data_IF_086666903628
#
_entry.id   IF_086666903628
#
_cell.length_a   1.000
_cell.length_b   1.000
_cell.length_c   1.000
_cell.angle_alpha   90.00
_cell.angle_beta   90.00
_cell.angle_gamma   90.00
#
_symmetry.space_group_name_H-M   'P 1'
#
loop_
_entity.id
_entity.type
_entity.pdbx_description
1 polymer ?
#
# COMPACT_ATOMS: atom_id res chain seq x y z
N UNK A 1 -15.10 10.72 -4.27
CA UNK A 1 -15.58 9.95 -3.22
C UNK A 1 -17.39 9.37 -3.92
N UNK A 2 -18.15 10.42 -4.42
CA UNK A 2 -19.25 9.41 -5.29
C UNK A 2 -19.12 8.17 -5.88
N UNK A 3 -18.16 8.44 -7.00
CA UNK A 3 -18.00 7.52 -8.09
C UNK A 3 -17.46 6.45 -7.32
N UNK A 4 -16.71 6.22 -6.59
CA UNK A 4 -16.25 5.57 -5.98
C UNK A 4 -16.92 5.09 -4.69
N UNK A 5 -18.73 5.48 -4.27
CA UNK A 5 -19.44 4.56 -3.68
C UNK A 5 -19.02 4.49 -2.63
N UNK A 6 -18.51 6.15 -1.99
CA UNK A 6 -17.70 6.30 -0.69
C UNK A 6 -19.22 6.23 0.28
N UNK A 7 -19.36 5.82 1.61
CA UNK A 7 -20.63 5.92 2.33
C UNK A 7 -19.89 6.08 3.65
N UNK A 8 -20.83 6.82 4.77
CA UNK A 8 -20.45 6.02 6.25
C UNK A 8 -21.23 5.02 6.56
N UNK A 9 -20.61 4.09 7.70
CA UNK A 9 -19.04 4.84 8.63
C UNK A 9 -17.88 4.11 7.63
N UNK A 10 -18.25 3.47 6.79
CA UNK A 10 -17.19 2.67 6.34
C UNK A 10 -15.97 3.25 5.74
N UNK A 11 -16.51 4.29 4.89
CA UNK A 11 -15.27 5.10 3.60
C UNK A 11 -15.61 4.73 2.41
N UNK A 12 -14.40 4.20 1.45
CA UNK A 12 -14.64 3.58 0.16
C UNK A 12 -13.42 2.12 0.13
N UNK A 13 -14.57 1.40 -0.69
CA UNK A 13 -13.88 -0.12 -0.66
C UNK A 13 -12.55 0.19 -1.64
N UNK A 14 -11.33 -0.41 -0.88
CA UNK A 14 -10.34 -0.39 -1.70
C UNK A 14 -10.33 -0.82 -3.46
N UNK A 15 -11.48 -1.60 -3.29
CA UNK A 15 -11.52 -2.14 -5.12
C UNK A 15 -11.97 -0.82 -5.94
N UNK A 16 -13.06 -0.32 -5.31
CA UNK A 16 -14.24 0.54 -6.10
C UNK A 16 -13.12 2.21 -6.17
N UNK A 17 -11.79 2.16 -5.16
CA UNK A 17 -11.14 3.14 -5.30
C UNK A 17 -9.68 3.33 -6.36
N UNK A 18 -9.49 2.05 -6.23
CA UNK A 18 -8.40 1.23 -7.90
C UNK A 18 -9.18 1.30 -9.06
N UNK A 19 -10.54 1.05 -9.06
CA UNK A 19 -11.37 1.32 -10.11
C UNK A 19 -11.15 2.46 -10.70
N UNK A 20 -11.55 3.08 -9.81
CA UNK A 20 -11.81 4.98 -10.30
C UNK A 20 -10.48 5.50 -10.79
N UNK A 21 -9.41 4.74 -9.62
CA UNK A 21 -7.60 5.42 -10.03
C UNK A 21 -7.40 5.02 -11.60
N UNK A 22 -7.79 3.78 -11.69
CA UNK A 22 -7.60 3.02 -13.20
C UNK A 22 -7.97 4.13 -14.11
N UNK A 23 -9.42 4.11 -13.77
CA UNK A 23 -10.40 4.92 -14.81
C UNK A 23 -9.65 6.66 -15.03
N UNK A 24 -9.20 7.02 -14.33
CA UNK A 24 -8.56 8.97 -14.59
C UNK A 24 -7.37 8.44 -15.07
N UNK A 25 -6.28 7.56 -14.62
CA UNK A 25 -4.74 7.62 -14.81
C UNK A 25 -4.67 6.71 -16.26
N UNK A 26 -5.51 5.84 -16.65
CA UNK A 26 -5.13 5.04 -17.94
C UNK A 26 -6.59 5.21 -18.95
N UNK A 27 -7.93 5.43 -18.46
CA UNK A 27 -8.52 5.63 -19.29
C UNK A 27 -9.45 4.32 -19.37
N UNK A 28 -9.28 3.19 -18.27
CA UNK A 28 -10.18 2.31 -18.29
C UNK A 28 -10.47 1.91 -16.89
N UNK A 29 -11.42 1.09 -16.25
CA UNK A 29 -11.47 0.59 -14.90
C UNK A 29 -11.12 -0.42 -14.39
N UNK A 30 -10.97 -1.30 -15.64
CA UNK A 30 -10.00 -3.11 -15.19
C UNK A 30 -8.79 -3.10 -16.48
N UNK A 31 -7.58 -3.01 -15.74
CA UNK A 31 -6.76 -3.65 -16.61
C UNK A 31 -6.48 -5.10 -16.90
N UNK A 32 -6.52 -5.04 -18.29
CA UNK A 32 -6.80 -6.61 -19.28
C UNK A 32 -5.20 -7.39 -18.47
N UNK A 33 -4.93 -8.62 -18.99
CA UNK A 33 -3.47 -8.84 -19.10
C UNK A 33 -2.34 -8.03 -19.94
N UNK A 34 -1.38 -7.65 -19.20
CA UNK A 34 -0.22 -6.84 -19.86
C UNK A 34 -0.69 -5.42 -19.69
N UNK A 35 -2.12 -4.83 -20.02
CA UNK A 35 -1.79 -3.64 -19.98
C UNK A 35 -1.16 -3.00 -18.41
N UNK A 36 -0.56 -1.68 -18.68
CA UNK A 36 -0.93 -0.94 -17.35
C UNK A 36 -1.88 -0.57 -16.40
N UNK A 37 -1.54 -0.45 -15.31
CA UNK A 37 -2.34 -0.21 -14.64
C UNK A 37 -2.85 -0.77 -13.45
N UNK A 38 -3.31 -0.56 -12.13
CA UNK A 38 -3.26 -0.93 -10.13
C UNK A 38 -4.25 -2.35 -10.48
N UNK A 39 -3.75 -3.17 -9.94
CA UNK A 39 -3.96 -4.27 -9.14
C UNK A 39 -4.31 -4.32 -8.06
N UNK A 40 -5.43 -5.36 -7.45
CA UNK A 40 -5.53 -5.52 -5.88
C UNK A 40 -4.53 -7.28 -5.90
N UNK A 41 -3.77 -7.25 -4.77
CA UNK A 41 -3.28 -8.05 -4.06
C UNK A 41 -3.76 -8.28 -2.82
N UNK A 42 -4.48 -9.57 -2.56
CA UNK A 42 -4.98 -9.84 -1.64
C UNK A 42 -4.11 -10.72 -0.65
N UNK A 43 -3.92 -9.91 0.37
CA UNK A 43 -2.80 -10.78 1.34
C UNK A 43 -3.43 -12.13 2.37
N UNK A 44 -3.55 -12.95 2.42
CA UNK A 44 -4.16 -14.32 2.82
C UNK A 44 -3.22 -15.04 3.71
N UNK A 45 -3.94 -15.61 4.89
CA UNK A 45 -3.54 -15.85 5.96
C UNK A 45 -2.56 -14.99 7.19
N UNK A 46 -2.84 -15.51 8.74
CA UNK A 46 -2.26 -15.26 9.92
C UNK A 46 -1.00 -15.12 10.09
N UNK A 47 -0.36 -15.67 8.84
CA UNK A 47 1.40 -15.51 8.69
C UNK A 47 1.97 -15.36 7.47
N UNK A 48 2.88 -14.08 7.66
CA UNK A 48 3.46 -13.59 6.06
C UNK A 48 4.83 -14.98 5.70
N UNK A 49 3.91 -15.64 4.41
CA UNK A 49 5.21 -16.65 3.85
C UNK A 49 6.64 -15.46 3.14
N UNK A 50 7.56 -16.23 3.21
CA UNK A 50 8.68 -15.86 2.26
C UNK A 50 8.10 -15.26 1.24
N UNK A 51 7.40 -16.19 0.33
CA UNK A 51 6.71 -16.21 -1.11
C UNK A 51 5.96 -14.35 -1.24
N UNK A 52 5.24 -14.70 0.18
CA UNK A 52 4.28 -13.03 -0.05
C UNK A 52 5.18 -12.26 -0.20
N UNK A 53 5.83 -11.85 0.91
CA UNK A 53 7.12 -10.94 0.94
C UNK A 53 8.19 -10.56 -0.32
N UNK A 54 8.56 -11.74 -0.90
CA UNK A 54 9.15 -11.28 -2.22
C UNK A 54 8.50 -10.89 -3.09
N UNK A 55 7.18 -11.18 -3.51
CA UNK A 55 6.26 -10.66 -4.51
C UNK A 55 5.66 -9.24 -4.22
N UNK A 56 5.98 -9.24 -3.01
CA UNK A 56 5.29 -7.92 -2.39
C UNK A 56 6.51 -6.78 -2.97
N UNK A 57 7.88 -6.84 -2.33
CA UNK A 57 9.06 -6.44 -2.85
C UNK A 57 9.36 -6.33 -4.27
N UNK A 58 8.96 -7.40 -4.86
CA UNK A 58 9.27 -7.31 -6.85
C UNK A 58 8.20 -6.32 -7.16
N UNK A 59 7.26 -6.65 -6.47
CA UNK A 59 6.09 -5.25 -6.86
C UNK A 59 6.68 -3.79 -7.11
N UNK A 60 7.09 -3.48 -5.69
CA UNK A 60 7.19 -2.22 -4.92
C UNK A 60 8.52 -2.02 -5.99
N UNK A 61 9.45 -2.68 -5.83
CA UNK A 61 10.16 -2.05 -7.19
C UNK A 61 10.21 -1.62 -8.47
N UNK A 62 9.48 -2.91 -9.15
CA UNK A 62 8.44 -2.41 -10.25
C UNK A 62 8.18 -1.28 -10.48
N UNK A 63 7.08 -1.36 -9.51
CA UNK A 63 5.95 -0.50 -9.56
C UNK A 63 6.72 1.35 -9.36
N UNK A 64 8.02 1.37 -8.56
CA UNK A 64 8.82 2.92 -8.22
C UNK A 64 9.16 2.93 -9.00
N UNK A 65 9.97 1.78 -10.42
CA UNK A 65 10.88 1.78 -11.12
C UNK A 65 9.96 2.70 -12.38
N UNK A 66 8.53 1.86 -12.60
CA UNK A 66 7.60 2.40 -13.68
C UNK A 66 7.14 4.00 -13.41
N UNK A 67 7.72 4.59 -11.98
CA UNK A 67 6.91 5.73 -11.79
C UNK A 67 5.99 6.03 -11.13
N UNK A 68 5.37 4.57 -10.83
CA UNK A 68 4.09 4.80 -9.89
C UNK A 68 3.67 4.52 -8.55
N UNK A 69 3.76 5.35 -7.70
CA UNK A 69 3.26 4.33 -6.01
C UNK A 69 2.60 3.23 -6.29
N UNK A 70 2.64 2.19 -4.97
CA UNK A 70 2.07 1.54 -4.41
C UNK A 70 1.03 1.66 -3.46
N UNK A 71 -0.31 1.89 -3.49
CA UNK A 71 -1.27 1.86 -2.39
C UNK A 71 -1.17 0.54 -1.63
N UNK A 72 -1.24 0.67 0.04
CA UNK A 72 -1.41 -0.15 0.61
C UNK A 72 -2.22 0.09 2.03
N UNK A 73 -2.77 -0.92 2.47
CA UNK A 73 -3.78 -1.15 3.24
C UNK A 73 -2.81 -1.22 4.73
N UNK A 74 -3.49 -0.49 5.92
CA UNK A 74 -2.18 -0.39 7.36
C UNK A 74 -3.54 -0.23 8.57
N UNK A 75 -3.13 -1.42 9.42
CA UNK A 75 -3.45 -1.39 10.65
C UNK A 75 -2.55 -0.52 11.15
N UNK A 76 -2.72 0.96 11.82
CA UNK A 76 -2.26 1.18 12.55
C UNK A 76 -1.42 1.12 13.75
N UNK A 77 -2.11 0.33 14.31
CA UNK A 77 -1.53 0.06 15.54
C UNK A 77 -0.49 -1.43 15.36
N UNK A 78 -0.18 -1.42 14.72
CA UNK A 78 1.10 -2.77 13.88
C UNK A 78 2.32 -1.31 13.88
N UNK A 79 2.17 -0.31 13.37
CA UNK A 79 2.98 0.58 13.06
C UNK A 79 3.07 0.71 14.12
N UNK A 80 2.30 1.95 14.45
CA UNK A 80 2.45 2.96 15.36
C UNK A 80 1.94 2.89 17.17
N UNK A 81 2.39 2.63 17.57
CA UNK A 81 2.60 2.56 19.36
C UNK A 81 1.23 2.69 20.29
N UNK A 82 0.00 2.45 20.39
CA UNK A 82 -0.87 3.16 20.67
C UNK A 82 -2.17 3.98 20.09
N UNK A 83 -2.00 3.75 18.84
CA UNK A 83 -3.25 4.36 17.91
C UNK A 83 -3.89 3.23 17.40
N UNK A 84 -5.00 3.54 16.76
CA UNK A 84 -5.98 2.30 16.75
C UNK A 84 -6.63 2.65 15.34
N UNK A 85 -7.10 1.59 14.73
CA UNK A 85 -7.72 1.53 12.94
C UNK A 85 -6.72 1.35 12.33
N UNK A 86 -7.67 1.55 10.95
CA UNK A 86 -6.97 1.22 9.29
C UNK A 86 -7.02 2.45 8.96
N UNK A 87 -6.67 2.32 7.46
CA UNK A 87 -6.32 3.50 6.38
C UNK A 87 -5.64 2.97 6.01
N UNK A 88 -5.28 4.07 4.95
CA UNK A 88 -4.41 3.85 3.33
C UNK A 88 -3.22 4.96 3.54
N UNK A 89 -2.04 4.00 3.05
CA UNK A 89 -1.06 5.11 2.77
C UNK A 89 -0.24 4.41 1.36
N UNK A 90 0.61 5.30 1.13
CA UNK A 90 1.41 5.66 -0.08
C UNK A 90 2.71 5.26 -0.34
N UNK A 91 2.83 3.59 -0.25
CA UNK A 91 4.76 3.67 -1.01
C UNK A 91 5.39 4.69 -1.61
N UNK A 92 6.15 5.19 -1.98
CA UNK A 92 6.78 6.04 -3.08
C UNK A 92 8.36 5.36 -2.78
N UNK A 93 8.84 4.98 -2.70
CA UNK A 93 10.52 4.40 -2.52
C UNK A 93 10.98 3.63 -1.55
N UNK A 94 11.99 2.87 -2.12
CA UNK A 94 12.45 1.70 -1.32
C UNK A 94 14.48 2.58 -1.02
N UNK A 95 15.05 1.76 0.16
CA UNK A 95 16.26 1.19 0.62
C UNK A 95 16.61 -0.09 -0.38
N UNK A 96 17.54 -0.29 -0.91
CA UNK A 96 17.62 -1.45 -1.13
C UNK A 96 18.91 -1.85 0.19
N UNK A 97 19.72 -3.39 0.14
CA UNK A 97 20.70 -3.81 0.69
C UNK A 97 21.76 -3.64 0.29
N UNK A 98 22.93 -3.03 1.03
CA UNK A 98 24.00 -2.71 0.28
C UNK A 98 25.14 -3.37 -0.68
N UNK A 99 24.49 -4.46 -0.57
CA UNK A 99 24.91 -5.58 -1.81
C UNK A 99 23.89 -5.60 -3.25
N UNK A 100 22.87 -4.49 -2.83
CA UNK A 100 21.66 -4.79 -3.64
C UNK A 100 20.76 -6.12 -4.03
N UNK A 101 20.61 -6.85 -3.00
CA UNK A 101 20.14 -7.95 -3.33
C UNK A 101 18.40 -7.73 -2.60
N UNK A 102 18.71 -7.07 -1.68
CA UNK A 102 17.53 -6.87 -1.12
C UNK A 102 16.83 -5.55 -0.82
N UNK A 103 15.28 -5.69 -0.66
CA UNK A 103 14.85 -4.28 0.06
C UNK A 103 14.86 -4.27 1.47
N UNK A 104 15.67 -3.36 2.07
CA UNK A 104 15.55 -2.96 3.62
C UNK A 104 14.82 -1.95 4.19
N UNK A 105 14.60 -1.18 3.19
CA UNK A 105 12.91 -0.18 3.89
C UNK A 105 12.00 0.06 2.47
N UNK A 106 10.87 0.54 3.20
CA UNK A 106 10.30 1.38 2.20
C UNK A 106 9.70 3.00 2.74
N UNK A 107 9.94 3.72 2.02
CA UNK A 107 9.57 4.97 2.28
C UNK A 107 8.13 5.39 1.82
N UNK A 108 7.32 5.79 2.67
CA UNK A 108 5.64 5.48 2.31
C UNK A 108 5.11 7.19 2.77
N UNK A 109 4.09 7.56 2.61
CA UNK A 109 3.20 8.79 2.68
C UNK A 109 2.30 8.51 3.53
N UNK A 110 2.23 9.13 4.55
CA UNK A 110 0.46 8.22 5.82
C UNK A 110 -0.06 9.95 6.02
N UNK A 111 -1.42 9.95 5.31
CA UNK A 111 -1.80 11.26 5.58
C UNK A 111 -2.62 11.71 7.08
N UNK A 112 -2.37 10.10 7.75
CA UNK A 112 -3.21 11.02 9.02
C UNK A 112 -2.48 11.90 10.03
N UNK A 113 -3.49 12.65 10.29
CA UNK A 113 -3.19 14.01 11.16
C UNK A 113 -1.96 13.65 12.39
N UNK A 114 -2.06 12.45 13.16
CA UNK A 114 -1.85 12.09 14.42
C UNK A 114 -0.31 11.64 14.34
N UNK A 115 -0.03 11.24 12.97
CA UNK A 115 1.33 10.75 12.73
C UNK A 115 2.20 11.67 12.21
N UNK A 116 2.16 12.77 11.81
CA UNK A 116 2.91 14.11 10.79
C UNK A 116 4.22 14.42 12.09
N UNK A 117 4.75 14.43 11.50
CA UNK A 117 6.35 14.61 11.83
C UNK A 117 6.35 16.56 11.47
N UNK A 118 7.20 17.12 12.44
CA UNK A 118 6.64 18.82 12.21
C UNK A 118 7.99 18.75 11.15
N UNK A 119 8.97 18.12 10.64
CA UNK A 119 10.07 18.39 9.72
C UNK A 119 9.58 17.47 8.09
N UNK A 120 9.36 16.14 8.17
CA UNK A 120 8.88 15.33 7.64
C UNK A 120 7.66 15.14 7.09
N UNK A 121 6.92 15.69 7.78
CA UNK A 121 5.55 15.19 7.58
C UNK A 121 4.76 14.25 7.59
N UNK A 122 3.97 13.49 6.31
CA UNK A 122 3.68 12.20 6.44
C UNK A 122 4.73 11.37 6.11
N UNK A 123 5.84 11.70 5.86
CA UNK A 123 7.32 10.61 5.13
C UNK A 123 7.48 9.97 6.34
N UNK A 124 7.58 8.32 5.90
CA UNK A 124 7.91 7.33 6.69
C UNK A 124 8.50 6.26 6.68
N UNK A 125 9.42 5.50 6.87
CA UNK A 125 10.10 4.08 6.66
C UNK A 125 9.85 2.87 7.85
N UNK A 126 9.71 2.49 6.98
CA UNK A 126 9.56 1.17 7.48
C UNK A 126 9.97 -0.49 6.69
N UNK A 127 10.24 -1.55 7.02
CA UNK A 127 10.58 -2.58 6.51
C UNK A 127 9.28 -3.16 5.84
N UNK A 128 9.29 -3.40 4.46
CA UNK A 128 8.46 -4.44 4.11
C UNK A 128 7.74 -5.52 4.98
N UNK A 129 8.38 -6.40 5.55
CA UNK A 129 7.99 -7.55 6.30
C UNK A 129 6.57 -6.66 7.27
N UNK A 130 6.83 -5.71 8.11
CA UNK A 130 6.43 -5.02 9.05
C UNK A 130 5.20 -4.63 8.50
N UNK A 131 5.46 -3.76 7.44
CA UNK A 131 4.19 -3.10 6.55
C UNK A 131 3.05 -4.59 5.81
N UNK A 132 3.46 -5.05 4.98
CA UNK A 132 3.07 -6.72 5.47
C UNK A 132 2.21 -7.24 5.76
N UNK A 133 3.33 -7.17 7.24
CA UNK A 133 2.02 -7.97 8.88
C UNK A 133 0.85 -6.84 8.82
N UNK A 134 1.34 -5.42 9.10
CA UNK A 134 0.14 -4.79 9.23
C UNK A 134 -1.14 -4.83 8.95
N UNK A 135 -1.20 -5.55 6.99
CA UNK A 135 -2.22 -5.66 6.42
C UNK A 135 -2.87 -7.25 6.33
N UNK A 136 -2.30 -7.90 7.09
CA UNK A 136 -3.09 -8.91 7.98
C UNK A 136 -4.36 -9.26 8.41
N UNK A 137 -4.32 -7.36 9.37
CA UNK A 137 -5.49 -7.43 10.44
C UNK A 137 -6.61 -6.61 9.81
N UNK A 138 -5.98 -6.03 8.65
CA UNK A 138 -6.98 -5.34 8.13
C UNK A 138 -8.12 -5.73 7.79
N UNK A 139 -9.53 -4.98 7.89
CA UNK A 139 -10.77 -5.61 7.08
C UNK A 139 -10.58 -5.91 5.10
N UNK A 140 -9.51 -5.33 4.70
CA UNK A 140 -9.35 -5.33 3.20
C UNK A 140 -7.88 -5.22 3.54
N UNK A 141 -7.17 -6.54 3.63
CA UNK A 141 -6.07 -6.55 3.95
C UNK A 141 -5.68 -7.13 2.54
N UNK A 142 -5.02 -6.03 1.76
CA UNK A 142 -4.58 -5.71 -0.22
C UNK A 142 -3.88 -4.64 0.17
N UNK A 143 -3.13 -4.84 -1.14
CA UNK A 143 -1.96 -3.58 -1.60
C UNK A 143 -2.64 -3.83 -3.35
N UNK A 144 -2.58 -2.38 -3.56
CA UNK A 144 -2.12 -2.02 -5.30
C UNK A 144 -0.86 -1.80 -5.91
N UNK A 145 -0.80 -2.61 -7.08
CA UNK A 145 0.85 -2.63 -7.63
C UNK A 145 0.04 -2.33 -8.86
#
# INVERSE_FOLDING_TARGET
>A
AKEMGTYEPFGTHNKDAIRVLNKYMFGYEFPATGQAGYRLEVVVGGTQSAQEISLFKQRLKKNIKDGYPMYLTMDVSKIYPGLKGEHNVTAIGYIETEDGSDIKYVYYLDPAPKVQDSVYGGLKIETPEKLLNSMLTCEEPNYAW
#
